data_IF_278353664349
#
_entry.id   IF_278353664349
#
_cell.length_a   1.000
_cell.length_b   1.000
_cell.length_c   1.000
_cell.angle_alpha   90.00
_cell.angle_beta   90.00
_cell.angle_gamma   90.00
#
_symmetry.space_group_name_H-M   'P 1'
#
loop_
_entity.id
_entity.type
_entity.pdbx_description
1 polymer ?
#
# COMPACT_ATOMS: atom_id res chain seq x y z
N UNK A 1 27.64 -21.80 9.03
CA UNK A 1 25.86 -21.31 8.72
C UNK A 1 25.16 -21.96 10.03
N UNK A 2 25.60 -22.18 11.20
CA UNK A 2 25.29 -22.44 12.43
C UNK A 2 25.26 -21.31 13.64
N UNK A 3 26.01 -20.54 13.66
CA UNK A 3 26.76 -19.64 14.72
C UNK A 3 25.35 -18.43 14.19
N UNK A 4 24.97 -18.22 13.55
CA UNK A 4 23.82 -17.00 13.61
C UNK A 4 22.20 -17.50 14.03
N UNK A 5 21.80 -18.65 13.83
CA UNK A 5 20.67 -19.31 14.48
C UNK A 5 20.89 -19.47 15.46
N UNK A 6 21.87 -19.60 16.41
CA UNK A 6 22.01 -20.48 17.87
C UNK A 6 21.91 -18.63 18.65
N UNK A 7 21.77 -17.72 18.40
CA UNK A 7 20.85 -16.45 19.39
C UNK A 7 19.83 -16.13 19.44
N UNK A 8 19.37 -16.84 18.17
CA UNK A 8 17.21 -16.50 18.05
C UNK A 8 16.68 -17.54 18.97
N UNK A 9 15.53 -17.19 19.87
CA UNK A 9 14.61 -17.90 20.55
C UNK A 9 14.19 -18.90 19.82
N UNK A 10 13.90 -20.42 20.73
CA UNK A 10 13.84 -21.37 20.23
C UNK A 10 12.43 -21.59 19.04
N UNK A 11 11.74 -20.71 19.28
CA UNK A 11 10.22 -20.08 18.77
C UNK A 11 10.30 -20.06 17.02
N UNK A 12 11.20 -18.68 17.27
CA UNK A 12 11.85 -18.27 15.69
C UNK A 12 12.47 -18.78 15.36
N UNK A 13 13.25 -19.71 15.55
CA UNK A 13 14.50 -20.94 14.82
C UNK A 13 13.45 -21.94 14.54
N UNK A 14 12.23 -22.41 14.91
CA UNK A 14 11.71 -23.75 14.36
C UNK A 14 10.74 -23.08 13.38
N UNK A 15 9.97 -21.40 13.13
CA UNK A 15 9.64 -20.65 12.49
C UNK A 15 10.51 -21.02 10.90
N UNK A 16 11.50 -20.42 11.27
CA UNK A 16 12.58 -20.36 9.84
C UNK A 16 13.16 -21.71 9.56
N UNK A 17 12.82 -22.85 10.09
CA UNK A 17 12.86 -23.93 9.70
C UNK A 17 11.62 -24.55 9.24
N UNK A 18 10.76 -24.30 9.16
CA UNK A 18 9.30 -24.23 9.00
C UNK A 18 8.89 -25.46 9.53
N UNK A 19 9.26 -26.40 11.06
CA UNK A 19 8.98 -27.07 12.07
C UNK A 19 7.62 -27.11 12.54
N UNK A 20 6.37 -27.02 11.83
CA UNK A 20 5.33 -26.32 12.35
C UNK A 20 4.58 -27.12 13.29
N UNK A 21 5.00 -28.78 13.58
CA UNK A 21 4.38 -29.37 14.18
C UNK A 21 5.11 -29.28 15.89
N UNK A 22 6.58 -28.67 15.79
CA UNK A 22 7.54 -28.13 16.54
C UNK A 22 7.02 -26.96 17.35
N UNK A 23 6.96 -25.95 16.73
CA UNK A 23 5.99 -25.06 16.61
C UNK A 23 4.88 -25.04 17.65
N UNK A 24 3.75 -26.13 17.07
CA UNK A 24 2.68 -26.56 18.10
C UNK A 24 2.84 -26.88 19.09
N UNK A 25 3.83 -27.73 19.72
CA UNK A 25 4.79 -27.93 21.10
C UNK A 25 5.08 -27.50 21.90
N UNK A 26 5.66 -26.16 20.88
CA UNK A 26 6.45 -25.37 21.93
C UNK A 26 5.50 -24.34 22.29
N UNK A 27 4.33 -23.71 21.52
CA UNK A 27 3.77 -22.44 21.95
C UNK A 27 2.89 -23.47 23.17
N UNK A 28 2.55 -24.47 23.01
CA UNK A 28 1.60 -25.09 24.35
C UNK A 28 2.66 -25.27 25.57
N UNK A 29 3.84 -24.33 25.78
CA UNK A 29 4.65 -24.10 26.75
C UNK A 29 4.53 -23.16 27.52
N UNK A 30 4.65 -22.68 28.44
CA UNK A 30 4.63 -22.00 29.08
C UNK A 30 6.60 -20.96 28.30
N UNK A 31 7.43 -20.85 28.12
CA UNK A 31 8.62 -20.91 27.38
C UNK A 31 8.20 -20.30 26.00
N UNK A 32 7.41 -20.90 25.10
CA UNK A 32 6.75 -20.84 23.88
C UNK A 32 6.06 -19.71 24.06
N UNK A 33 4.73 -19.58 24.58
CA UNK A 33 4.38 -18.07 24.38
C UNK A 33 4.56 -17.05 25.14
N UNK A 34 6.05 -17.27 26.45
CA UNK A 34 6.60 -16.02 26.74
C UNK A 34 7.25 -15.47 25.45
N UNK A 35 7.98 -16.48 24.73
CA UNK A 35 8.73 -16.02 23.27
C UNK A 35 8.03 -15.77 22.01
N UNK A 36 6.42 -15.69 22.29
CA UNK A 36 5.47 -15.38 20.94
C UNK A 36 4.94 -14.17 21.44
N UNK A 37 4.76 -13.35 22.34
CA UNK A 37 4.85 -11.94 23.18
C UNK A 37 5.79 -11.48 22.78
N UNK A 38 7.10 -12.10 22.88
CA UNK A 38 8.20 -11.04 22.76
C UNK A 38 8.06 -10.69 21.36
N UNK A 39 9.47 -9.55 21.11
CA UNK A 39 10.07 -9.40 19.34
C UNK A 39 10.99 -9.25 19.66
N UNK A 40 11.95 -9.25 18.50
CA UNK A 40 13.70 -9.40 18.65
C UNK A 40 13.95 -7.87 18.50
N UNK A 41 15.02 -7.55 18.49
CA UNK A 41 15.73 -6.58 18.87
C UNK A 41 15.35 -5.83 17.24
N UNK A 42 14.81 -6.08 16.18
CA UNK A 42 14.53 -5.71 15.27
C UNK A 42 12.89 -5.13 15.03
N UNK A 43 12.23 -5.78 16.08
CA UNK A 43 10.77 -5.35 16.24
C UNK A 43 10.32 -6.61 15.66
N UNK A 44 10.79 -7.32 14.96
CA UNK A 44 10.01 -8.36 14.35
C UNK A 44 9.19 -9.73 15.30
N UNK A 45 8.36 -9.61 15.34
CA UNK A 45 7.33 -10.59 16.01
C UNK A 45 7.45 -12.00 15.39
N UNK A 46 6.78 -13.15 16.70
CA UNK A 46 7.07 -14.19 15.92
C UNK A 46 5.85 -14.37 14.86
N UNK A 47 4.78 -13.69 14.62
CA UNK A 47 4.09 -13.82 13.70
C UNK A 47 4.75 -13.39 12.34
N UNK A 48 5.12 -12.60 12.39
CA UNK A 48 6.12 -11.87 11.20
C UNK A 48 7.38 -12.38 10.54
N UNK A 49 7.69 -13.39 11.19
CA UNK A 49 8.49 -14.28 10.91
C UNK A 49 8.26 -15.46 10.39
N UNK A 50 7.40 -16.06 11.09
CA UNK A 50 6.24 -17.39 10.42
C UNK A 50 5.32 -17.07 9.31
N UNK A 51 5.33 -15.86 8.87
CA UNK A 51 4.58 -15.14 7.63
C UNK A 51 5.73 -15.10 6.22
N UNK A 52 6.85 -15.12 6.53
CA UNK A 52 7.38 -14.88 5.57
C UNK A 52 7.79 -16.63 5.06
N UNK A 53 7.67 -17.91 5.88
CA UNK A 53 7.51 -18.88 5.70
C UNK A 53 6.03 -19.75 5.44
N UNK A 54 5.22 -19.42 4.75
CA UNK A 54 3.82 -19.80 4.52
C UNK A 54 3.57 -20.47 5.78
N UNK A 55 2.83 -20.03 6.89
CA UNK A 55 2.81 -20.86 7.96
C UNK A 55 1.47 -21.19 7.66
N UNK A 56 0.77 -22.56 8.33
CA UNK A 56 -0.27 -23.09 8.19
C UNK A 56 -1.27 -22.41 8.85
N UNK A 57 -2.53 -22.11 8.81
CA UNK A 57 -3.50 -21.05 9.43
C UNK A 57 -4.05 -20.82 11.03
N UNK A 58 -3.47 -22.26 11.62
CA UNK A 58 -4.10 -23.13 13.30
C UNK A 58 -2.65 -21.96 13.81
N UNK A 59 -1.32 -22.26 13.25
CA UNK A 59 -0.30 -21.18 13.60
C UNK A 59 -0.28 -20.11 13.93
N UNK A 60 -0.70 -19.30 12.99
CA UNK A 60 -1.59 -17.91 13.15
C UNK A 60 -2.50 -17.60 14.01
N UNK A 61 -3.67 -18.05 14.07
CA UNK A 61 -4.47 -18.66 15.15
C UNK A 61 -3.83 -18.19 16.20
N UNK A 62 -3.09 -19.48 16.63
CA UNK A 62 -2.16 -19.62 17.93
C UNK A 62 -1.49 -18.52 18.16
N UNK A 63 -1.03 -18.15 17.99
CA UNK A 63 -0.17 -16.74 18.04
C UNK A 63 -1.08 -15.28 18.28
N UNK A 64 -1.67 -15.42 17.56
CA UNK A 64 -3.05 -13.74 17.31
C UNK A 64 -3.78 -14.37 18.42
N UNK A 65 -4.23 -15.66 19.34
CA UNK A 65 -4.82 -15.74 20.50
C UNK A 65 -3.78 -15.63 21.67
N UNK A 66 -2.29 -15.79 21.43
CA UNK A 66 -1.50 -15.22 22.38
C UNK A 66 -1.35 -14.24 22.34
N UNK A 67 -1.16 -13.32 21.46
CA UNK A 67 -0.52 -11.99 21.75
C UNK A 67 -1.78 -10.85 20.22
N UNK A 68 -2.59 -10.60 20.21
CA UNK A 68 -3.81 -10.30 19.70
C UNK A 68 -2.98 -8.79 18.72
N UNK A 69 -2.05 -7.69 19.50
CA UNK A 69 -1.69 -6.91 19.24
C UNK A 69 -0.71 -7.26 18.05
N UNK A 70 0.06 -8.24 18.34
CA UNK A 70 1.20 -8.61 17.08
C UNK A 70 0.68 -8.42 15.67
N UNK A 71 -0.50 -8.22 15.34
CA UNK A 71 -1.23 -7.90 14.21
C UNK A 71 -0.77 -6.50 13.44
N UNK A 72 -0.66 -5.96 14.14
CA UNK A 72 -0.53 -4.07 14.24
C UNK A 72 0.88 -3.92 14.57
N UNK A 73 2.01 -4.59 14.89
CA UNK A 73 3.10 -4.50 15.86
C UNK A 73 3.93 -3.95 14.37
N UNK A 74 4.62 -3.19 13.98
CA UNK A 74 5.83 -2.67 13.16
C UNK A 74 7.05 -3.00 13.49
N UNK A 75 8.03 -3.65 12.82
CA UNK A 75 8.84 -3.65 12.60
C UNK A 75 10.01 -2.16 12.79
N UNK A 76 11.43 -2.58 12.17
CA UNK A 76 12.27 -1.32 12.17
C UNK A 76 11.83 -0.81 10.13
N UNK A 77 11.78 -1.29 9.67
CA UNK A 77 11.17 -0.94 8.21
C UNK A 77 9.81 -0.05 8.34
N UNK A 78 9.00 -0.58 9.98
CA UNK A 78 7.87 0.00 9.46
C UNK A 78 6.54 -1.26 8.94
N UNK A 79 6.81 -2.11 9.16
CA UNK A 79 6.22 -3.50 8.17
C UNK A 79 5.62 -3.87 9.01
N UNK A 80 3.96 -4.15 9.21
CA UNK A 80 3.17 -5.21 10.18
C UNK A 80 2.94 -5.73 9.21
N UNK A 81 2.86 -7.37 10.14
CA UNK A 81 2.82 -8.73 9.66
C UNK A 81 2.32 -8.93 7.82
N UNK A 82 1.10 -8.23 7.92
CA UNK A 82 0.12 -8.16 6.62
C UNK A 82 1.06 -7.71 4.92
N UNK A 83 1.86 -7.08 5.75
CA UNK A 83 3.01 -6.47 4.62
C UNK A 83 4.20 -7.42 3.99
N UNK A 84 4.30 -8.43 4.83
CA UNK A 84 4.87 -9.28 4.49
C UNK A 84 4.30 -10.90 3.89
N UNK A 85 2.58 -10.70 4.48
CA UNK A 85 1.82 -11.69 3.63
C UNK A 85 2.12 -11.23 2.26
N UNK A 86 1.63 -10.09 2.08
CA UNK A 86 1.32 -9.52 0.68
C UNK A 86 2.92 -9.51 -0.13
N UNK A 87 4.03 -8.88 0.06
CA UNK A 87 5.00 -8.96 -0.45
C UNK A 87 5.60 -10.36 -0.58
N UNK A 88 5.38 -11.71 0.03
CA UNK A 88 5.96 -12.97 0.12
C UNK A 88 4.64 -13.65 -0.59
N UNK A 89 3.40 -13.04 -0.46
CA UNK A 89 2.34 -13.73 -1.44
C UNK A 89 2.22 -14.78 -0.88
N UNK A 90 1.82 -15.32 0.31
CA UNK A 90 1.50 -15.99 1.23
C UNK A 90 0.21 -16.52 0.75
N UNK A 91 -0.21 -17.40 1.35
CA UNK A 91 -1.99 -18.20 0.86
C UNK A 91 -3.03 -16.91 1.42
N UNK A 92 -3.82 -16.67 0.81
CA UNK A 92 -4.57 -15.45 1.28
C UNK A 92 -5.98 -16.39 2.42
N UNK A 93 -5.74 -17.64 2.41
CA UNK A 93 -6.84 -17.68 3.30
C UNK A 93 -5.90 -17.29 5.25
N UNK A 94 -4.82 -17.20 5.29
CA UNK A 94 -4.02 -16.73 6.19
C UNK A 94 -4.17 -15.13 6.58
N UNK A 95 -4.17 -14.80 5.06
CA UNK A 95 -3.86 -12.89 5.14
C UNK A 95 -5.36 -12.61 5.26
N UNK A 96 -6.32 -13.28 4.86
CA UNK A 96 -7.96 -12.81 4.97
C UNK A 96 -8.14 -13.09 6.60
N UNK A 97 -7.34 -14.42 7.67
CA UNK A 97 -7.46 -14.18 8.66
C UNK A 97 -7.15 -13.52 9.57
N UNK A 98 -5.81 -12.54 9.12
CA UNK A 98 -5.44 -11.60 10.26
C UNK A 98 -6.13 -10.34 9.65
N UNK A 99 -6.40 -10.34 8.33
CA UNK A 99 -7.51 -8.43 8.40
C UNK A 99 -8.68 -8.90 8.82
N UNK A 100 -9.41 -10.09 9.12
CA UNK A 100 -10.37 -10.55 9.78
C UNK A 100 -10.07 -10.01 11.56
N UNK A 101 -9.20 -10.80 11.81
CA UNK A 101 -8.87 -10.11 13.27
C UNK A 101 -8.96 -8.91 13.93
N UNK A 102 -8.31 -8.16 13.18
CA UNK A 102 -7.77 -6.79 13.03
C UNK A 102 -8.48 -5.62 12.21
N UNK A 103 -10.11 -6.12 11.80
CA UNK A 103 -11.13 -5.42 10.92
C UNK A 103 -10.42 -4.66 9.68
N UNK A 104 -9.06 -5.00 9.39
CA UNK A 104 -9.04 -4.14 8.42
C UNK A 104 -7.81 -3.10 8.84
N UNK A 105 -7.08 -2.98 9.90
CA UNK A 105 -6.24 -2.05 10.20
C UNK A 105 -4.80 -2.56 9.86
N UNK A 106 -4.66 -3.86 9.36
CA UNK A 106 -2.96 -4.18 9.13
C UNK A 106 -3.03 -3.37 7.48
N UNK A 107 -4.58 -3.64 7.06
CA UNK A 107 -4.49 -3.36 5.38
C UNK A 107 -4.17 -1.91 5.39
N UNK A 108 -4.51 -1.03 6.42
CA UNK A 108 -4.63 0.33 6.04
C UNK A 108 -2.86 0.88 6.66
N UNK A 109 -1.80 0.31 7.20
CA UNK A 109 -1.00 0.62 8.10
C UNK A 109 0.25 0.79 6.65
N UNK A 110 1.09 1.57 6.80
CA UNK A 110 1.99 2.13 5.75
C UNK A 110 3.74 2.14 6.14
N UNK A 111 4.14 1.56 5.64
CA UNK A 111 5.82 0.96 5.97
C UNK A 111 6.46 2.46 5.69
N UNK A 112 7.95 2.52 6.51
CA UNK A 112 8.40 3.36 5.81
C UNK A 112 8.45 4.21 4.68
N UNK A 113 8.24 3.25 3.48
CA UNK A 113 8.58 3.61 2.72
C UNK A 113 7.16 4.52 2.44
N UNK A 114 6.08 4.63 2.77
CA UNK A 114 4.85 4.97 2.51
C UNK A 114 4.08 3.84 1.54
N UNK A 115 4.06 2.76 1.75
CA UNK A 115 3.63 1.91 1.01
C UNK A 115 2.62 0.80 1.90
N UNK A 116 1.13 1.00 1.34
CA UNK A 116 0.16 -0.17 2.21
C UNK A 116 0.45 -0.99 2.02
N UNK A 117 0.05 -2.44 2.25
CA UNK A 117 -0.06 -3.80 1.64
C UNK A 117 -0.28 -4.11 0.36
N UNK A 118 -1.28 -3.27 0.21
CA UNK A 118 -1.68 -3.68 -1.41
C UNK A 118 -0.63 -3.59 -2.44
N UNK A 119 0.39 -2.37 -2.19
CA UNK A 119 1.57 -1.51 -2.59
C UNK A 119 2.37 -2.93 -3.44
N UNK A 120 2.65 -3.67 -2.49
CA UNK A 120 3.58 -4.85 -2.12
C UNK A 120 2.83 -6.06 -2.83
N UNK A 121 1.75 -6.38 -2.73
CA UNK A 121 1.33 -7.33 -3.21
C UNK A 121 1.37 -7.54 -4.73
N UNK A 122 0.86 -5.74 -5.42
CA UNK A 122 0.76 -5.69 -7.08
C UNK A 122 2.17 -5.70 -7.58
N UNK A 123 3.07 -5.73 -6.79
CA UNK A 123 4.54 -5.68 -7.03
C UNK A 123 4.91 -7.27 -7.13
N UNK A 124 3.90 -8.21 -6.17
CA UNK A 124 4.24 -9.43 -6.41
C UNK A 124 3.48 -10.10 -7.37
N UNK A 125 2.45 -9.52 -7.40
CA UNK A 125 1.53 -9.88 -8.52
C UNK A 125 2.05 -10.22 -10.22
N UNK A 126 2.85 -8.45 -10.48
CA UNK A 126 3.58 -8.56 -11.49
C UNK A 126 4.46 -8.98 -11.69
N UNK A 127 5.80 -9.12 -10.43
CA UNK A 127 7.14 -9.45 -10.48
C UNK A 127 7.33 -10.32 -9.25
N UNK A 128 6.70 -11.63 -9.28
CA UNK A 128 7.46 -12.55 -7.86
C UNK A 128 8.61 -12.79 -8.08
N UNK A 129 9.54 -12.02 -8.98
CA UNK A 129 10.98 -12.74 -8.66
C UNK A 129 11.78 -11.45 -7.91
N UNK A 130 11.41 -10.18 -7.79
CA UNK A 130 11.96 -9.02 -7.59
C UNK A 130 11.64 -9.15 -5.80
N UNK A 131 10.43 -9.97 -5.93
CA UNK A 131 9.68 -10.16 -3.96
C UNK A 131 10.90 -11.00 -3.55
N UNK A 132 11.86 -11.99 -4.15
CA UNK A 132 12.63 -13.28 -3.83
C UNK A 132 13.70 -12.72 -3.30
N UNK A 133 14.68 -11.03 -3.51
CA UNK A 133 15.97 -10.83 -3.03
C UNK A 133 15.82 -10.17 -1.33
N UNK A 134 14.73 -10.52 -0.59
CA UNK A 134 15.13 -10.40 0.78
C UNK A 134 15.41 -11.16 1.58
N UNK A 135 15.47 -12.60 1.04
CA UNK A 135 15.89 -14.07 1.26
C UNK A 135 17.40 -13.83 1.79
N UNK A 136 17.83 -13.58 1.07
CA UNK A 136 19.67 -13.65 1.04
C UNK A 136 20.41 -12.13 1.36
N UNK A 137 19.72 -11.15 1.88
CA UNK A 137 20.55 -9.70 2.49
C UNK A 137 20.30 -9.34 3.45
N UNK A 138 19.45 -10.63 4.65
CA UNK A 138 19.75 -10.62 6.27
C UNK A 138 21.12 -10.54 6.83
N UNK A 139 22.30 -9.48 6.24
CA UNK A 139 23.60 -9.05 6.45
C UNK A 139 24.20 -8.04 6.22
N UNK A 140 23.75 -6.88 6.55
CA UNK A 140 24.82 -5.61 6.22
C UNK A 140 24.86 -4.76 7.63
N UNK A 141 25.55 -5.32 8.57
CA UNK A 141 26.45 -5.04 9.95
C UNK A 141 26.84 -3.46 9.41
N UNK A 142 26.34 -1.96 9.88
CA UNK A 142 27.11 -1.25 10.65
C UNK A 142 26.03 0.04 10.52
N UNK A 143 25.89 0.73 11.71
CA UNK A 143 25.81 2.37 11.96
C UNK A 143 27.25 2.97 11.52
N UNK A 144 26.35 4.09 10.83
CA UNK A 144 27.32 5.60 10.52
C UNK A 144 27.99 5.07 9.08
N UNK A 145 27.63 5.51 8.45
CA UNK A 145 28.51 6.40 6.89
C UNK A 145 27.23 6.98 6.23
N UNK A 146 26.98 8.25 5.87
CA UNK A 146 26.41 8.85 5.20
C UNK A 146 26.73 8.72 3.61
N UNK A 147 26.61 7.38 2.72
CA UNK A 147 26.42 7.41 0.94
C UNK A 147 26.05 6.96 0.67
N UNK A 148 25.16 6.75 -0.35
CA UNK A 148 23.93 6.12 -0.97
C UNK A 148 24.73 4.91 -1.41
N UNK A 149 23.32 4.30 -1.40
CA UNK A 149 22.83 2.88 -2.03
C UNK A 149 23.36 1.42 -1.53
N UNK A 150 22.37 0.50 -0.12
CA UNK A 150 22.88 -0.39 0.27
C UNK A 150 21.56 -0.68 1.23
N UNK A 151 20.30 -0.87 1.03
CA UNK A 151 19.32 -1.51 1.23
C UNK A 151 18.47 -1.73 -0.13
N UNK A 152 19.33 -2.49 -1.25
CA UNK A 152 18.57 -2.77 -2.53
C UNK A 152 17.67 -3.50 -2.27
N UNK A 153 16.46 -3.39 -1.52
CA UNK A 153 15.26 -3.84 -2.28
C UNK A 153 15.12 -3.47 -3.87
N UNK A 154 14.76 -4.26 -5.07
CA UNK A 154 14.54 -3.55 -5.96
C UNK A 154 13.77 -2.15 -5.76
N UNK A 155 14.62 -0.81 -5.73
CA UNK A 155 14.65 -0.08 -6.05
C UNK A 155 14.22 0.63 -7.88
N UNK A 156 13.13 0.66 -8.34
CA UNK A 156 12.93 1.19 -9.39
C UNK A 156 14.06 1.97 -10.32
N UNK A 157 15.34 1.46 -9.76
CA UNK A 157 16.74 2.45 -10.26
C UNK A 157 16.86 1.69 -11.89
N UNK A 158 15.58 1.40 -12.90
CA UNK A 158 15.84 1.41 -14.05
C UNK A 158 15.54 2.95 -14.62
N UNK A 159 15.96 3.91 -14.09
CA UNK A 159 15.68 5.04 -14.29
C UNK A 159 16.65 5.91 -14.50
N UNK A 160 17.91 5.13 -15.24
CA UNK A 160 19.41 6.31 -15.51
C UNK A 160 19.77 5.53 -17.15
N UNK A 161 18.88 6.50 -17.71
CA UNK A 161 19.29 5.77 -19.45
C UNK A 161 20.72 5.39 -20.07
N UNK A 162 20.41 5.10 -21.06
CA UNK A 162 21.22 4.27 -21.92
C UNK A 162 21.63 2.65 -21.42
N UNK A 163 20.98 1.62 -22.10
CA UNK A 163 21.64 0.93 -23.45
C UNK A 163 20.48 0.29 -24.13
N UNK A 164 20.39 0.50 -24.98
CA UNK A 164 19.65 -0.71 -25.86
C UNK A 164 20.03 -2.65 -25.96
N UNK A 165 20.14 -2.90 -24.90
CA UNK A 165 20.22 -4.59 -24.96
C UNK A 165 19.12 -5.22 -25.43
N UNK A 166 18.75 -5.29 -26.61
CA UNK A 166 18.08 -6.25 -27.33
C UNK A 166 18.80 -8.17 -26.44
N UNK A 167 17.90 -8.19 -25.04
CA UNK A 167 18.15 -9.58 -24.83
C UNK A 167 16.74 -9.82 -24.28
N UNK A 168 16.57 -11.26 -25.15
CA UNK A 168 15.39 -12.02 -24.85
C UNK A 168 13.77 -12.27 -24.53
N UNK A 169 12.90 -12.46 -25.56
CA UNK A 169 11.69 -12.53 -25.20
C UNK A 169 11.85 -13.61 -24.93
N UNK A 170 11.91 -14.00 -23.19
CA UNK A 170 11.95 -14.80 -22.32
C UNK A 170 10.33 -15.13 -22.10
N UNK A 171 9.63 -16.10 -22.71
CA UNK A 171 8.05 -16.17 -22.63
C UNK A 171 7.83 -17.47 -21.59
N UNK A 172 8.47 -17.41 -20.74
CA UNK A 172 8.41 -18.31 -19.52
C UNK A 172 8.26 -17.71 -18.14
N UNK A 173 6.71 -17.15 -18.22
CA UNK A 173 6.73 -16.00 -16.83
C UNK A 173 4.86 -16.31 -16.29
N UNK A 174 4.41 -17.54 -16.75
CA UNK A 174 2.89 -17.97 -16.30
C UNK A 174 2.90 -17.85 -15.10
N UNK A 175 2.38 -16.98 -14.03
CA UNK A 175 2.34 -17.59 -12.61
C UNK A 175 0.94 -18.29 -12.65
N UNK A 176 1.15 -19.54 -11.74
CA UNK A 176 0.08 -20.55 -11.89
C UNK A 176 -1.09 -20.04 -11.10
N UNK A 177 -2.01 -20.73 -12.32
CA UNK A 177 -3.52 -19.52 -12.62
C UNK A 177 -4.22 -19.82 -10.97
N UNK A 178 -3.42 -21.22 -10.12
CA UNK A 178 -4.45 -21.09 -8.97
C UNK A 178 -3.72 -20.18 -8.03
N UNK A 179 -2.37 -19.80 -7.85
CA UNK A 179 -1.65 -18.52 -7.38
C UNK A 179 -1.71 -17.56 -8.01
N UNK A 180 -2.39 -17.10 -8.83
CA UNK A 180 -3.19 -16.05 -9.31
C UNK A 180 -4.00 -15.43 -9.03
N UNK A 181 -5.31 -16.52 -8.92
CA UNK A 181 -6.44 -16.40 -8.45
C UNK A 181 -6.47 -16.11 -6.71
N UNK A 182 -5.73 -16.66 -5.64
CA UNK A 182 -5.27 -17.10 -4.41
C UNK A 182 -4.93 -15.37 -4.36
N UNK A 183 -4.09 -14.78 -5.59
CA UNK A 183 -3.36 -13.37 -4.79
C UNK A 183 -4.78 -12.51 -5.04
N UNK A 184 -5.32 -12.97 -6.44
CA UNK A 184 -6.30 -11.98 -6.72
C UNK A 184 -7.56 -11.82 -5.50
N UNK A 185 -7.91 -13.00 -5.01
CA UNK A 185 -8.85 -13.38 -3.75
C UNK A 185 -8.47 -12.33 -2.74
N UNK A 186 -7.03 -12.21 -2.67
CA UNK A 186 -6.55 -11.40 -0.74
C UNK A 186 -6.13 -9.65 -1.83
N UNK A 187 -6.31 -9.28 -3.08
CA UNK A 187 -6.71 -8.31 -3.54
C UNK A 187 -8.38 -7.32 -3.45
N UNK A 188 -8.93 -8.66 -3.45
CA UNK A 188 -10.24 -8.11 -3.53
C UNK A 188 -10.52 -8.23 -1.90
N UNK A 189 -9.95 -9.53 -1.02
CA UNK A 189 -10.21 -8.62 0.62
C UNK A 189 -9.90 -7.82 1.09
N UNK A 190 -8.62 -7.62 0.42
CA UNK A 190 -7.75 -6.17 0.87
C UNK A 190 -9.30 -4.70 0.36
N UNK A 191 -9.45 -4.64 -0.81
CA UNK A 191 -10.30 -3.54 -1.12
C UNK A 191 -11.71 -3.56 -0.71
N UNK A 192 -12.17 -4.80 0.30
CA UNK A 192 -13.32 -5.02 0.56
C UNK A 192 -13.58 -4.67 1.91
N UNK A 193 -12.29 -4.69 2.70
CA UNK A 193 -11.98 -4.65 4.28
C UNK A 193 -11.19 -2.66 4.17
N UNK A 194 -10.64 -2.31 3.10
CA UNK A 194 -9.81 -0.85 3.68
C UNK A 194 -9.97 -0.63 2.17
N UNK A 195 -11.18 -0.40 1.16
CA UNK A 195 -11.18 0.25 -0.13
C UNK A 195 -10.32 1.53 -0.33
N UNK A 196 -10.27 2.12 1.50
CA UNK A 196 -9.25 3.50 1.05
C UNK A 196 -8.00 3.82 0.70
N UNK A 197 -7.47 2.25 0.80
CA UNK A 197 -5.95 1.88 0.60
C UNK A 197 -5.83 2.49 -1.04
N UNK A 198 -6.74 2.24 -1.87
CA UNK A 198 -6.68 2.48 -3.31
C UNK A 198 -6.21 4.14 -3.66
N UNK A 199 -6.33 4.94 -2.73
CA UNK A 199 -5.55 6.20 -2.99
C UNK A 199 -4.40 6.46 -2.47
N UNK A 200 -3.68 5.38 -1.31
CA UNK A 200 -2.82 5.73 -0.33
C UNK A 200 -1.39 5.83 -1.38
N UNK A 201 -0.75 7.10 -0.90
CA UNK A 201 0.56 7.37 -1.96
C UNK A 201 1.80 6.43 -1.11
N UNK A 202 2.50 6.04 -1.71
CA UNK A 202 3.90 5.85 -1.39
C UNK A 202 4.68 7.38 -1.01
N UNK A 203 6.12 6.84 -0.93
CA UNK A 203 6.88 7.80 -0.68
C UNK A 203 7.48 8.35 -2.19
N UNK A 204 7.00 8.31 -3.08
CA UNK A 204 7.34 8.61 -4.56
C UNK A 204 5.98 9.29 -5.18
N UNK A 205 4.31 9.57 -4.08
CA UNK A 205 3.50 10.16 -4.44
C UNK A 205 2.79 9.05 -5.15
N UNK A 206 3.16 7.97 -5.58
CA UNK A 206 2.43 7.01 -6.33
C UNK A 206 1.15 5.69 -5.55
N UNK A 207 -0.12 6.03 -5.99
CA UNK A 207 -0.95 5.32 -5.40
C UNK A 207 -0.40 3.76 -6.32
N UNK A 208 -1.19 2.84 -5.58
CA UNK A 208 -1.50 0.95 -6.32
C UNK A 208 -1.85 1.31 -7.74
N UNK A 209 -2.51 2.46 -8.47
CA UNK A 209 -3.13 2.25 -9.67
C UNK A 209 -1.90 2.74 -10.25
N UNK A 210 -1.14 4.07 -10.13
CA UNK A 210 -0.02 4.50 -10.20
C UNK A 210 1.24 3.38 -10.99
N UNK A 211 1.38 2.51 -9.48
CA UNK A 211 2.29 1.43 -9.51
C UNK A 211 2.00 0.47 -10.67
N UNK A 212 0.60 0.09 -11.01
CA UNK A 212 0.30 -0.83 -12.07
C UNK A 212 0.56 -0.15 -13.35
N UNK A 213 -0.41 1.51 -13.77
CA UNK A 213 0.75 2.31 -14.70
C UNK A 213 1.76 2.29 -15.19
N UNK A 214 2.55 2.24 -14.15
CA UNK A 214 3.80 2.20 -14.68
C UNK A 214 4.78 1.27 -15.43
N UNK A 215 4.14 -0.10 -14.52
CA UNK A 215 4.43 -1.62 -15.12
C UNK A 215 3.52 -1.69 -16.45
N UNK A 216 2.68 -1.13 -16.14
CA UNK A 216 1.88 -1.51 -17.96
C UNK A 216 2.43 -0.94 -19.10
N UNK A 217 3.17 0.90 -18.75
CA UNK A 217 4.05 1.39 -19.97
C UNK A 217 5.42 0.39 -19.77
N UNK A 218 5.80 0.01 -19.06
CA UNK A 218 7.18 -0.85 -18.86
C UNK A 218 7.40 -2.07 -19.62
N UNK A 219 5.73 -2.64 -19.85
CA UNK A 219 5.88 -4.14 -20.55
C UNK A 219 4.36 -4.10 -21.30
N UNK A 220 4.86 -3.52 -23.05
CA UNK A 220 4.00 -2.85 -23.92
C UNK A 220 2.60 -4.36 -24.22
N UNK A 221 3.17 -5.74 -23.84
CA UNK A 221 2.34 -7.20 -23.75
C UNK A 221 3.58 -8.57 -23.10
N UNK A 222 2.12 -9.26 -22.76
CA UNK A 222 2.56 -10.44 -22.12
C UNK A 222 2.20 -10.56 -20.89
N UNK A 223 2.50 -11.82 -19.72
CA UNK A 223 1.93 -12.19 -18.91
C UNK A 223 1.66 -11.15 -17.99
N UNK A 224 2.72 -10.58 -17.59
CA UNK A 224 3.28 -9.37 -16.76
C UNK A 224 2.03 -8.23 -16.59
N UNK A 225 2.24 -7.86 -18.15
CA UNK A 225 0.81 -6.47 -18.49
C UNK A 225 -0.52 -7.42 -18.26
N UNK A 226 -0.31 -8.18 -18.47
CA UNK A 226 -1.68 -8.87 -18.41
C UNK A 226 -2.67 -8.80 -17.01
N UNK A 227 -1.66 -9.77 -16.26
CA UNK A 227 -1.66 -9.50 -14.46
C UNK A 227 -2.48 -8.20 -14.13
N UNK A 228 -1.43 -7.20 -14.40
CA UNK A 228 -1.46 -5.91 -13.86
C UNK A 228 -2.60 -5.21 -14.39
N UNK A 229 -3.09 -5.30 -15.71
CA UNK A 229 -4.16 -5.22 -16.36
C UNK A 229 -5.58 -5.10 -15.81
N UNK A 230 -5.36 -6.80 -15.70
CA UNK A 230 -6.58 -7.49 -14.27
C UNK A 230 -6.51 -6.50 -13.33
N UNK A 231 -5.62 -6.54 -12.39
CA UNK A 231 -5.81 -5.98 -11.03
C UNK A 231 -5.87 -4.37 -11.11
N UNK A 232 -5.50 -4.10 -12.04
CA UNK A 232 -5.71 -2.32 -12.78
C UNK A 232 -7.40 -1.96 -12.75
N UNK A 233 -7.83 -3.01 -13.49
CA UNK A 233 -9.29 -3.32 -13.94
C UNK A 233 -10.24 -3.29 -12.16
N UNK A 234 -9.82 -3.97 -11.29
CA UNK A 234 -10.19 -3.97 -10.06
C UNK A 234 -10.31 -2.93 -8.97
N UNK A 235 -8.76 -2.00 -9.29
CA UNK A 235 -8.54 -1.33 -8.19
C UNK A 235 -9.20 0.28 -8.97
N UNK A 236 -9.56 0.12 -10.33
CA UNK A 236 -10.12 1.29 -11.00
C UNK A 236 -11.96 0.91 -10.24
N UNK A 237 -12.45 0.09 -10.72
CA UNK A 237 -13.07 -0.22 -10.61
C UNK A 237 -14.35 0.36 -8.79
N UNK A 238 -13.00 -0.35 -7.56
CA UNK A 238 -13.35 0.52 -6.67
C UNK A 238 -13.22 1.77 -5.87
N UNK A 239 -12.19 2.65 -7.02
CA UNK A 239 -11.72 4.01 -6.91
C UNK A 239 -12.88 4.65 -7.47
N UNK A 240 -13.74 4.37 -8.80
CA UNK A 240 -14.73 4.63 -8.70
C UNK A 240 -15.74 4.41 -7.89
N UNK A 241 -15.94 3.64 -7.55
CA UNK A 241 -17.40 3.71 -6.43
C UNK A 241 -17.29 3.96 -5.33
N UNK A 242 -15.39 4.36 -4.52
CA UNK A 242 -14.97 5.25 -3.48
C UNK A 242 -15.75 6.74 -3.99
N UNK A 243 -15.01 7.14 -5.22
CA UNK A 243 -15.88 8.63 -5.35
C UNK A 243 -17.42 8.63 -5.23
N UNK A 244 -18.08 7.70 -5.98
CA UNK A 244 -19.55 7.59 -5.97
C UNK A 244 -19.98 8.14 -4.54
N UNK A 245 -19.26 7.40 -3.40
CA UNK A 245 -19.89 7.22 -2.11
C UNK A 245 -20.10 8.33 -1.62
N UNK A 246 -18.09 9.06 -1.66
CA UNK A 246 -18.24 10.27 -1.51
C UNK A 246 -18.82 11.11 -1.59
N UNK A 247 -19.32 11.30 -2.93
CA UNK A 247 -20.07 12.04 -3.57
C UNK A 247 -22.03 12.25 -2.81
N UNK A 248 -22.45 11.01 -3.02
CA UNK A 248 -23.49 10.74 -2.04
C UNK A 248 -23.44 11.38 -0.99
N UNK A 249 -22.64 10.72 0.04
CA UNK A 249 -22.12 11.53 1.42
C UNK A 249 -22.35 12.96 1.78
N UNK A 250 -21.70 13.54 0.48
CA UNK A 250 -21.49 14.88 0.52
C UNK A 250 -22.92 15.53 0.35
N UNK A 251 -23.72 15.13 -0.50
CA UNK A 251 -24.87 15.35 -1.06
C UNK A 251 -26.06 15.28 0.08
N UNK A 252 -25.88 14.50 0.90
CA UNK A 252 -27.26 14.29 1.81
C UNK A 252 -26.77 15.12 3.13
N UNK A 253 -25.19 15.62 3.26
CA UNK A 253 -25.17 16.50 4.35
C UNK A 253 -25.25 17.53 4.00
N UNK A 254 -25.37 17.73 2.49
CA UNK A 254 -25.72 19.40 2.10
C UNK A 254 -27.09 19.37 2.30
N UNK A 255 -28.31 18.43 2.53
CA UNK A 255 -29.58 18.52 2.26
C UNK A 255 -29.78 18.98 4.29
N UNK A 256 -28.69 18.90 5.08
CA UNK A 256 -28.81 19.14 6.72
C UNK A 256 -28.92 19.75 6.94
N UNK A 257 -28.22 21.20 6.47
CA UNK A 257 -27.58 22.52 6.95
C UNK A 257 -29.55 22.96 6.97
N UNK A 258 -29.65 23.84 8.40
CA UNK A 258 -30.86 24.39 8.60
C UNK A 258 -31.50 25.68 7.95
N UNK A 259 -32.60 25.73 7.55
CA UNK A 259 -33.11 26.37 6.96
C UNK A 259 -33.07 27.38 7.99
N UNK A 260 -32.13 28.52 8.13
CA UNK A 260 -31.96 29.93 8.62
C UNK A 260 -33.53 29.96 8.95
N UNK A 261 -34.05 30.16 9.79
CA UNK A 261 -35.43 30.97 10.04
C UNK A 261 -35.43 32.44 10.17
N UNK A 262 -35.66 33.36 9.01
CA UNK A 262 -35.61 34.28 9.02
C UNK A 262 -37.03 35.21 9.29
N UNK A 263 -36.77 34.71 10.40
CA UNK A 263 -37.63 36.14 11.74
C UNK A 263 -36.84 37.02 12.55
N UNK A 264 -36.64 37.77 12.17
CA UNK A 264 -35.99 38.71 12.16
C UNK A 264 -36.42 40.48 11.05
N UNK A 265 -37.16 40.88 11.70
CA UNK A 265 -37.92 42.28 12.19
C UNK A 265 -37.51 43.09 10.91
N UNK A 266 -38.54 43.64 10.18
CA UNK A 266 -38.70 45.07 9.13
C UNK A 266 -38.41 46.33 10.45
N UNK A 267 -37.32 47.21 9.78
CA UNK A 267 -37.42 48.24 10.62
C UNK A 267 -38.40 49.34 9.00
N UNK A 268 -39.41 49.91 9.24
CA UNK A 268 -39.89 50.97 8.30
C UNK A 268 -38.90 52.28 8.49
N UNK A 269 -38.69 52.58 7.38
CA UNK A 269 -38.77 54.01 7.49
C UNK A 269 -38.61 54.63 5.83
N UNK A 270 -39.09 54.94 4.84
CA UNK A 270 -39.44 55.94 4.33
C UNK A 270 -38.99 56.78 3.41
N UNK A 271 -39.10 56.40 1.98
CA UNK A 271 -38.81 57.91 0.72
C UNK A 271 -37.30 57.97 0.36
N UNK A 272 -37.23 58.15 -0.68
CA UNK A 272 -37.98 58.53 -2.14
C UNK A 272 -37.04 58.55 -3.06
N UNK A 273 -37.46 58.46 -4.81
CA UNK A 273 -36.72 58.86 -5.93
C UNK A 273 -35.60 57.98 -6.42
N UNK A 274 -35.66 57.22 -7.00
CA UNK A 274 -36.51 57.78 -8.58
C UNK A 274 -35.79 56.72 -9.73
N UNK A 275 -36.93 56.35 -10.77
CA UNK A 275 -36.38 55.17 -11.75
C UNK A 275 -35.53 55.96 -12.92
N UNK A 276 -34.54 54.65 -13.52
CA UNK A 276 -34.50 54.48 -14.73
C UNK A 276 -33.92 53.43 -15.03
N UNK A 277 -34.64 53.29 -16.51
CA UNK A 277 -34.37 52.09 -16.81
C UNK A 277 -33.71 51.97 -18.29
N UNK A 278 -32.25 51.70 -18.77
CA UNK A 278 -31.96 51.30 -19.90
C UNK A 278 -30.74 50.46 -19.87
N UNK A 279 -30.40 49.16 -20.28
CA UNK A 279 -30.69 48.37 -21.36
C UNK A 279 -29.12 48.91 -22.22
N UNK A 280 -28.79 47.55 -23.04
CA UNK A 280 -28.05 47.50 -23.92
C UNK A 280 -26.22 48.23 -23.49
N UNK A 281 -25.43 46.92 -24.25
CA UNK A 281 -24.68 45.99 -25.15
C UNK A 281 -23.45 46.32 -25.66
N UNK A 282 -22.93 45.29 -25.73
CA UNK A 282 -21.39 45.02 -25.51
C UNK A 282 -20.78 45.44 -26.93
N UNK A 283 -19.70 46.25 -26.73
CA UNK A 283 -18.71 46.38 -27.86
C UNK A 283 -17.35 46.13 -27.75
N UNK A 284 -16.52 45.00 -28.81
CA UNK A 284 -15.17 44.58 -28.79
C UNK A 284 -14.22 45.17 -29.42
N UNK A 285 -12.95 44.17 -29.44
CA UNK A 285 -12.05 44.62 -30.26
C UNK A 285 -11.05 45.74 -29.94
N UNK A 286 -9.97 45.54 -29.74
CA UNK A 286 -8.37 45.32 -30.85
C UNK A 286 -7.41 44.74 -29.48
N UNK A 287 -6.57 44.49 -29.73
CA UNK A 287 -5.03 44.53 -30.78
C UNK A 287 -4.34 46.00 -30.73
N UNK A 288 -3.20 46.05 -31.05
CA UNK A 288 -2.01 45.26 -30.48
C UNK A 288 -0.76 46.32 -30.22
N UNK A 289 -0.09 46.26 -29.74
CA UNK A 289 1.34 46.69 -30.30
C UNK A 289 2.67 46.37 -28.80
N UNK A 290 3.27 45.98 -29.88
CA UNK A 290 5.03 45.59 -29.09
C UNK A 290 5.86 46.62 -28.44
N UNK A 291 6.83 46.63 -27.76
CA UNK A 291 8.21 46.54 -27.94
C UNK A 291 8.64 48.00 -27.78
N UNK A 292 9.46 48.04 -26.30
CA UNK A 292 10.99 47.36 -26.15
C UNK A 292 11.65 48.17 -25.58
N UNK A 293 12.51 47.51 -24.60
CA UNK A 293 13.82 47.78 -24.29
C UNK A 293 13.96 48.66 -22.60
N UNK A 294 14.33 47.84 -21.67
CA UNK A 294 15.94 47.14 -21.62
C UNK A 294 16.70 48.43 -20.42
N UNK A 295 17.28 47.98 -19.08
CA UNK A 295 18.32 48.24 -18.75
C UNK A 295 18.46 47.84 -17.33
N UNK A 296 19.68 47.77 -16.45
CA UNK A 296 20.52 46.89 -16.53
C UNK A 296 21.59 46.81 -15.32
N UNK A 297 23.05 45.86 -15.61
CA UNK A 297 23.76 46.32 -14.41
C UNK A 297 23.72 44.31 -13.55
N UNK A 298 25.02 44.40 -13.45
CA UNK A 298 26.23 44.50 -14.24
C UNK A 298 27.21 42.98 -14.19
#
# INVERSE_FOLDING_TARGET
MESIFSKKPKLVRLCLQKKWNKVRQHLGTKNGQREARGSDTFGNTALGVALINDPPPDIIAALLDIEPTHSLQTDHCGMVPMHYACFKGINSDVSLMILQHDNGAAARALDRGGNCPLHLLIENICDPKACRKIGEAGDASNPDSNNHNSISRPTSSLLSRSEKTTLSNSTNMSMNPTTFNDRLRLVHGLCNTAPEMVQFTNRHGWTPIDVLQEIKAEYSTGPRWERADIVYQILRTVNIQLYRDHKLLSEMKGFQSPMINTNSSVPSNVSSYGSSVSSFGPTAASQDDRMACSHFGE
#
